data_IF_547894336929
#
_entry.id   IF_547894336929
#
_cell.length_a   1.000
_cell.length_b   1.000
_cell.length_c   1.000
_cell.angle_alpha   90.00
_cell.angle_beta   90.00
_cell.angle_gamma   90.00
#
_symmetry.space_group_name_H-M   'P 1'
#
loop_
_entity.id
_entity.type
_entity.pdbx_description
1 polymer ?
#
# COMPACT_ATOMS: atom_id res chain seq x y z
N UNK A 1 -9.14 14.12 -8.69
CA UNK A 1 -9.27 12.80 -9.21
C UNK A 1 -8.30 12.05 -10.67
N UNK A 2 -7.23 12.26 -10.89
CA UNK A 2 -6.45 11.58 -11.73
C UNK A 2 -6.85 11.25 -13.09
N UNK A 3 -7.81 10.52 -13.43
CA UNK A 3 -8.71 10.37 -14.88
C UNK A 3 -9.72 11.42 -14.87
N UNK A 4 -10.65 11.63 -14.20
CA UNK A 4 -12.07 12.07 -14.19
C UNK A 4 -11.87 13.87 -14.16
N UNK A 5 -10.87 14.00 -13.32
CA UNK A 5 -10.51 15.25 -13.40
C UNK A 5 -11.09 16.00 -12.20
N UNK A 6 -12.10 15.22 -11.36
CA UNK A 6 -12.90 15.88 -10.34
C UNK A 6 -12.11 16.27 -9.42
N UNK A 7 -12.17 18.10 -9.10
CA UNK A 7 -11.69 18.21 -8.01
C UNK A 7 -12.26 18.39 -6.51
N UNK A 8 -11.30 17.91 -5.94
CA UNK A 8 -11.93 18.15 -4.37
C UNK A 8 -12.19 19.10 -3.55
N UNK A 9 -13.50 19.71 -3.88
CA UNK A 9 -14.50 20.43 -2.81
C UNK A 9 -15.73 19.97 -3.21
N UNK A 10 -16.18 19.18 -2.28
CA UNK A 10 -17.72 18.71 -1.78
C UNK A 10 -17.50 18.57 -0.15
N UNK A 11 -17.40 19.66 0.53
CA UNK A 11 -17.68 19.60 1.67
C UNK A 11 -19.44 19.53 1.67
N UNK A 12 -20.05 18.50 1.52
CA UNK A 12 -21.73 18.22 1.45
C UNK A 12 -21.52 17.36 2.79
N UNK A 13 -22.53 17.47 3.76
CA UNK A 13 -22.58 16.64 4.67
C UNK A 13 -23.12 15.62 4.81
N UNK A 14 -23.27 14.98 3.55
CA UNK A 14 -24.41 13.65 3.68
C UNK A 14 -23.34 12.12 3.08
N UNK A 15 -22.35 12.93 2.36
CA UNK A 15 -21.77 11.37 2.20
C UNK A 15 -20.56 12.29 1.15
N UNK A 16 -18.78 11.44 2.30
CA UNK A 16 -18.04 12.13 1.97
C UNK A 16 -17.33 10.90 0.81
N UNK A 17 -17.60 11.45 -0.21
CA UNK A 17 -17.32 11.20 -1.29
C UNK A 17 -15.24 11.33 -1.47
N UNK A 18 -15.07 10.73 -0.42
CA UNK A 18 -13.46 10.79 -0.53
C UNK A 18 -12.31 10.35 -1.19
N UNK A 19 -11.84 10.77 -2.30
CA UNK A 19 -10.83 10.29 -3.02
C UNK A 19 -9.81 9.71 -2.62
N UNK A 20 -9.45 8.34 -3.23
CA UNK A 20 -9.22 7.42 -2.36
C UNK A 20 -7.85 7.15 -3.16
N UNK A 21 -6.14 7.60 -2.38
CA UNK A 21 -5.06 7.89 -2.94
C UNK A 21 -4.60 6.27 -2.93
N UNK A 22 -3.85 6.23 -4.44
CA UNK A 22 -3.33 5.00 -5.05
C UNK A 22 -2.48 4.34 -3.85
N UNK A 23 -2.75 2.96 -3.50
CA UNK A 23 -1.99 2.12 -2.15
C UNK A 23 -0.68 2.04 -2.48
N UNK A 24 -0.17 2.44 -4.10
CA UNK A 24 1.37 2.34 -3.93
C UNK A 24 2.06 3.74 -3.75
N UNK A 25 1.57 4.19 -4.74
CA UNK A 25 2.38 5.79 -4.56
C UNK A 25 1.97 7.03 -3.70
N UNK A 26 0.59 7.01 -3.46
CA UNK A 26 -0.23 7.78 -2.86
C UNK A 26 -0.40 9.23 -3.35
N UNK A 27 0.44 9.47 -4.18
CA UNK A 27 0.33 10.83 -5.03
C UNK A 27 -0.81 11.12 -5.81
N UNK A 28 -1.87 10.27 -6.27
CA UNK A 28 -2.92 10.53 -7.43
C UNK A 28 -4.02 9.58 -6.86
N UNK A 29 -4.92 10.76 -6.50
CA UNK A 29 -6.68 10.13 -5.82
C UNK A 29 -7.82 9.82 -6.65
N UNK A 30 -8.38 9.04 -6.76
CA UNK A 30 -9.28 8.74 -7.47
C UNK A 30 -10.85 8.78 -6.67
N UNK A 31 -11.35 9.25 -7.32
CA UNK A 31 -12.87 9.04 -6.91
C UNK A 31 -13.52 7.35 -7.12
N UNK A 32 -13.16 6.66 -7.36
CA UNK A 32 -13.68 5.35 -7.87
C UNK A 32 -12.47 4.11 -8.63
N UNK A 33 -12.92 2.69 -8.43
CA UNK A 33 -11.99 1.91 -8.54
C UNK A 33 -11.95 1.82 -10.19
N UNK A 34 -13.07 2.56 -10.91
CA UNK A 34 -12.94 2.29 -12.28
C UNK A 34 -12.13 3.53 -12.79
N UNK A 35 -12.07 4.87 -12.44
CA UNK A 35 -10.99 6.10 -12.99
C UNK A 35 -9.51 5.30 -12.20
N UNK A 36 -9.62 4.26 -11.63
CA UNK A 36 -8.27 4.05 -11.17
C UNK A 36 -8.02 3.06 -12.19
N UNK A 37 -8.58 2.28 -12.70
CA UNK A 37 -8.51 1.33 -13.96
C UNK A 37 -8.10 1.58 -15.22
N UNK A 38 -9.19 3.19 -15.73
CA UNK A 38 -9.25 3.47 -16.93
C UNK A 38 -7.83 4.24 -16.71
N UNK A 39 -7.36 4.95 -16.18
CA UNK A 39 -5.63 5.64 -15.75
C UNK A 39 -4.68 4.54 -15.62
N UNK A 40 -4.74 3.19 -15.41
CA UNK A 40 -4.31 2.47 -15.11
C UNK A 40 -2.83 2.20 -15.75
N UNK A 41 -3.07 2.50 -17.33
CA UNK A 41 -2.21 2.15 -18.67
C UNK A 41 -1.13 3.47 -18.57
N UNK A 42 -1.59 4.31 -18.17
CA UNK A 42 -1.07 5.99 -18.25
C UNK A 42 -0.01 6.18 -16.79
N UNK A 43 -1.07 5.36 -15.66
CA UNK A 43 -0.42 5.79 -14.19
C UNK A 43 0.64 4.85 -13.97
N UNK A 44 0.83 3.47 -14.58
CA UNK A 44 1.60 2.61 -14.15
C UNK A 44 3.25 2.90 -14.77
N UNK A 45 3.42 3.69 -16.08
CA UNK A 45 4.72 4.80 -15.86
C UNK A 45 5.41 5.56 -15.23
N UNK A 46 4.50 6.46 -14.46
CA UNK A 46 4.77 6.96 -13.70
C UNK A 46 4.84 6.77 -12.02
N UNK A 47 4.09 5.37 -11.54
CA UNK A 47 3.34 5.09 -10.20
C UNK A 47 4.70 4.89 -9.95
N UNK A 48 5.78 3.66 -10.25
CA UNK A 48 7.25 3.29 -9.99
C UNK A 48 7.76 4.09 -9.23
N UNK A 49 7.96 5.65 -10.08
CA UNK A 49 8.91 6.59 -10.01
C UNK A 49 8.47 7.56 -8.52
N UNK A 50 7.21 7.51 -8.56
CA UNK A 50 6.42 8.33 -7.57
C UNK A 50 6.75 7.36 -6.26
N UNK A 51 6.18 5.76 -5.93
CA UNK A 51 6.64 4.88 -4.98
C UNK A 51 7.95 5.03 -4.50
N UNK A 52 8.90 4.90 -5.41
CA UNK A 52 10.41 5.77 -4.60
C UNK A 52 10.56 6.88 -3.95
N UNK A 53 9.80 8.26 -4.32
CA UNK A 53 9.84 9.02 -3.50
C UNK A 53 8.97 8.91 -2.51
N UNK A 54 7.88 8.76 -2.79
CA UNK A 54 7.40 8.03 -1.36
C UNK A 54 7.57 7.86 -0.74
N UNK A 55 8.97 6.06 -0.97
CA UNK A 55 9.67 5.65 0.08
C UNK A 55 11.15 6.20 0.75
N UNK A 56 11.17 7.73 -0.11
CA UNK A 56 12.71 8.08 0.63
C UNK A 56 11.68 9.20 1.39
N UNK A 57 10.96 9.75 1.51
CA UNK A 57 10.17 11.03 2.55
C UNK A 57 9.25 10.35 3.18
N UNK A 58 8.84 8.82 3.46
CA UNK A 58 7.98 8.14 4.33
C UNK A 58 8.78 8.43 5.57
N UNK A 59 7.95 8.28 6.59
CA UNK A 59 8.52 8.02 7.89
C UNK A 59 8.64 6.23 8.38
N UNK A 60 9.74 5.66 7.49
CA UNK A 60 9.85 4.36 8.00
C UNK A 60 9.61 4.14 9.50
N UNK A 61 8.97 4.01 10.13
CA UNK A 61 9.27 3.30 11.58
C UNK A 61 9.56 2.18 11.57
N UNK A 62 11.09 1.84 11.27
CA UNK A 62 11.77 0.51 10.90
C UNK A 62 11.45 -0.49 12.48
N UNK A 63 10.60 -1.33 12.19
CA UNK A 63 10.76 -1.98 13.20
C UNK A 63 11.71 -2.76 13.59
N UNK A 64 12.01 -2.58 15.13
CA UNK A 64 12.81 -3.35 15.90
C UNK A 64 12.87 -4.72 15.67
N UNK A 65 14.06 -5.18 15.27
CA UNK A 65 14.32 -6.52 15.40
C UNK A 65 13.85 -7.05 16.94
N UNK A 66 12.91 -7.63 16.97
CA UNK A 66 12.80 -8.81 17.85
C UNK A 66 13.66 -9.33 18.49
N UNK A 67 14.13 -8.82 19.97
CA UNK A 67 15.80 -10.20 19.98
C UNK A 67 15.19 -11.74 19.63
N UNK A 68 16.04 -12.52 19.03
CA UNK A 68 15.78 -14.45 19.17
C UNK A 68 14.83 -13.86 20.19
N UNK A 69 14.13 -15.18 20.35
CA UNK A 69 13.25 -16.14 21.05
C UNK A 69 14.05 -16.75 21.88
N UNK A 70 14.90 -16.64 23.01
CA UNK A 70 15.92 -17.64 23.58
C UNK A 70 14.89 -19.41 23.59
N UNK A 71 15.59 -20.10 23.18
CA UNK A 71 15.51 -21.70 22.84
C UNK A 71 14.74 -21.83 23.80
N UNK A 72 13.19 -21.88 23.90
CA UNK A 72 12.41 -23.36 24.83
C UNK A 72 11.03 -24.03 23.91
N UNK A 73 11.59 -23.74 22.52
CA UNK A 73 10.38 -24.41 21.81
C UNK A 73 10.63 -25.14 21.37
N UNK A 74 11.08 -26.82 22.25
CA UNK A 74 11.43 -27.99 21.30
C UNK A 74 10.17 -28.32 20.22
N UNK A 75 9.83 -27.45 19.79
CA UNK A 75 8.00 -28.22 19.09
C UNK A 75 8.27 -28.03 17.49
N UNK A 76 9.06 -27.63 17.05
CA UNK A 76 8.97 -27.26 15.46
C UNK A 76 10.08 -27.74 14.56
N UNK A 77 9.36 -28.64 13.87
CA UNK A 77 10.66 -29.40 12.17
C UNK A 77 11.26 -30.02 12.78
N UNK A 78 10.64 -31.53 13.57
CA UNK A 78 11.07 -32.39 12.83
C UNK A 78 10.60 -33.87 12.79
N UNK A 79 9.03 -33.47 11.73
CA UNK A 79 8.37 -34.11 11.23
C UNK A 79 8.56 -35.10 9.94
N UNK A 80 9.89 -34.74 9.48
CA UNK A 80 10.39 -35.37 8.07
C UNK A 80 12.05 -35.85 8.01
N UNK A 81 12.06 -36.56 9.34
CA UNK A 81 13.45 -36.73 10.07
C UNK A 81 13.09 -38.51 10.31
N UNK A 82 12.22 -38.89 10.26
CA UNK A 82 12.14 -40.29 10.62
C UNK A 82 11.52 -41.06 9.71
N UNK A 83 11.15 -40.84 8.77
CA UNK A 83 10.42 -42.07 8.01
C UNK A 83 12.01 -42.53 7.14
N UNK A 84 12.27 -44.31 7.90
CA UNK A 84 12.92 -45.40 7.84
C UNK A 84 12.57 -46.39 8.69
#
# INVERSE_FOLDING_TARGET
CGNCNKAETSTSEDEPSILKPCTMCHSVSYCSRDCKKSHAKKHKKVCAGLAQEYAKTAPVKMASRAPPKSDTFRGGLQKWQFDT
#
